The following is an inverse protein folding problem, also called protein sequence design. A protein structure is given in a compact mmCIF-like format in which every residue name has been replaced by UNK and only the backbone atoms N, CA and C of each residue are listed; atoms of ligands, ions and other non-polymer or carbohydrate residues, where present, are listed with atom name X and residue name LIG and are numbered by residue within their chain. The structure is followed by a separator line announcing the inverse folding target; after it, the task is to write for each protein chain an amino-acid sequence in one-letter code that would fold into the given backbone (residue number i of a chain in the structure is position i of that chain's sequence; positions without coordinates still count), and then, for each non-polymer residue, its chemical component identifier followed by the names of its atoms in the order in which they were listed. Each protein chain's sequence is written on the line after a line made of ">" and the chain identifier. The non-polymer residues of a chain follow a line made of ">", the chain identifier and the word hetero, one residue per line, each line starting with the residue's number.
data_IF_449072730429
#
_entry.id   IF_449072730429
#
_cell.length_a   1.000
_cell.length_b   1.000
_cell.length_c   1.000
_cell.angle_alpha   90.00
_cell.angle_beta   90.00
_cell.angle_gamma   90.00
#
_symmetry.space_group_name_H-M   'P 1'
#
loop_
_entity.id
_entity.type
_entity.pdbx_description
1 polymer ?
#
# COMPACT_ATOMS: atom_id res chain seq x y z
N UNK A 1 -20.81 -15.37 -0.94
CA UNK A 1 -21.97 -14.88 -0.66
C UNK A 1 -22.65 -13.47 -0.79
N UNK A 2 -24.15 -12.85 -0.23
CA UNK A 2 -24.39 -12.25 -0.96
C UNK A 2 -24.50 -10.80 -0.37
N UNK A 3 -23.87 -10.19 -1.02
CA UNK A 3 -23.97 -8.55 -0.16
C UNK A 3 -24.99 -8.46 0.40
N UNK A 4 -26.28 -8.79 0.50
CA UNK A 4 -27.45 -8.18 1.64
C UNK A 4 -27.60 -9.34 2.68
N UNK A 5 -26.34 -10.34 2.44
CA UNK A 5 -26.06 -11.18 3.90
C UNK A 5 -24.76 -10.00 4.58
N UNK A 6 -23.71 -9.57 4.30
CA UNK A 6 -23.27 -8.92 4.72
C UNK A 6 -23.69 -7.59 5.50
N UNK A 7 -24.83 -7.06 4.49
CA UNK A 7 -24.95 -5.63 5.34
C UNK A 7 -26.33 -6.50 6.29
N UNK A 8 -26.74 -7.72 6.60
CA UNK A 8 -27.29 -7.95 7.72
C UNK A 8 -26.68 -7.92 8.96
N UNK A 9 -25.06 -8.09 8.81
CA UNK A 9 -24.46 -8.19 9.68
C UNK A 9 -23.86 -7.54 10.58
N UNK A 10 -24.46 -5.98 10.68
CA UNK A 10 -24.32 -4.90 11.27
C UNK A 10 -25.19 -3.85 11.05
N UNK A 11 -26.07 -3.21 12.20
CA UNK A 11 -27.02 -2.62 12.09
C UNK A 11 -26.66 -0.96 11.54
N UNK A 12 -26.91 -0.62 10.68
CA UNK A 12 -26.37 0.74 10.08
C UNK A 12 -26.50 1.68 11.17
N UNK A 13 -25.97 2.63 11.05
CA UNK A 13 -25.44 3.29 12.67
C UNK A 13 -26.59 4.81 11.92
N UNK A 14 -26.50 5.97 12.64
CA UNK A 14 -27.18 7.32 12.14
C UNK A 14 -26.44 7.99 11.18
N UNK A 15 -25.15 7.61 11.80
CA UNK A 15 -24.00 8.58 10.67
C UNK A 15 -23.93 7.95 9.22
N UNK A 16 -23.76 6.74 9.36
CA UNK A 16 -23.96 5.98 7.84
C UNK A 16 -25.23 6.08 6.86
N UNK A 17 -26.37 6.29 7.66
CA UNK A 17 -27.49 6.59 6.70
C UNK A 17 -27.82 7.69 6.24
N UNK A 18 -27.27 8.84 7.70
CA UNK A 18 -26.96 10.25 6.96
C UNK A 18 -25.99 10.38 5.78
N UNK A 19 -24.80 9.57 5.78
CA UNK A 19 -24.18 9.67 4.64
C UNK A 19 -24.46 8.87 3.11
N UNK A 20 -25.71 8.01 3.35
CA UNK A 20 -26.05 7.34 2.39
C UNK A 20 -26.83 8.50 1.61
N UNK A 21 -27.70 8.83 2.29
CA UNK A 21 -28.87 9.74 2.10
C UNK A 21 -28.49 11.25 1.83
N UNK A 22 -27.39 11.69 1.86
CA UNK A 22 -26.33 12.88 1.27
C UNK A 22 -26.36 12.39 0.15
N UNK A 23 -25.46 11.05 -0.19
CA UNK A 23 -24.68 10.68 -1.79
C UNK A 23 -26.36 10.44 -2.47
N UNK A 24 -27.59 9.98 -1.96
CA UNK A 24 -28.52 9.74 -2.92
C UNK A 24 -29.51 11.45 -2.91
N UNK A 25 -29.27 11.95 -2.24
CA UNK A 25 -30.28 13.39 -2.06
C UNK A 25 -29.22 14.31 -3.45
N UNK A 26 -27.87 13.99 -3.58
CA UNK A 26 -26.96 15.14 -4.41
C UNK A 26 -26.77 14.41 -6.09
N UNK A 27 -26.53 12.75 -5.87
CA UNK A 27 -27.02 12.47 -6.95
C UNK A 27 -28.43 12.56 -7.87
N UNK A 28 -29.23 12.76 -6.90
CA UNK A 28 -30.77 13.20 -7.68
C UNK A 28 -30.56 14.61 -8.15
N UNK A 29 -29.76 15.02 -7.78
CA UNK A 29 -30.29 16.88 -7.53
C UNK A 29 -29.27 16.95 -8.78
N UNK A 30 -28.61 16.54 -8.72
CA UNK A 30 -27.32 16.52 -10.31
C UNK A 30 -26.73 15.63 -10.62
N UNK A 31 -26.96 14.42 -11.56
CA UNK A 31 -26.23 13.76 -12.13
C UNK A 31 -25.17 13.99 -12.81
N UNK A 32 -24.38 14.99 -12.98
CA UNK A 32 -22.89 15.76 -13.52
C UNK A 32 -22.22 15.42 -11.68
N UNK A 33 -23.10 15.40 -10.69
CA UNK A 33 -21.99 15.14 -9.57
C UNK A 33 -21.23 13.58 -9.91
N UNK A 34 -19.53 14.25 -9.62
CA UNK A 34 -19.02 12.63 -9.78
C UNK A 34 -17.88 12.79 -8.49
N UNK A 35 -17.97 13.73 -7.96
CA UNK A 35 -16.85 13.42 -6.78
C UNK A 35 -17.44 13.36 -5.57
N UNK A 36 -17.76 12.43 -4.91
CA UNK A 36 -18.06 12.94 -3.35
C UNK A 36 -17.26 12.36 -2.55
N UNK A 37 -16.72 13.86 -1.84
CA UNK A 37 -16.17 13.92 -0.57
C UNK A 37 -16.74 13.30 0.93
N UNK A 38 -16.59 12.85 1.67
CA UNK A 38 -17.06 12.37 2.73
C UNK A 38 -16.12 12.16 3.70
N UNK A 39 -16.42 13.29 4.58
CA UNK A 39 -15.59 13.21 5.95
C UNK A 39 -15.96 12.53 7.09
N UNK A 40 -15.24 11.29 7.56
CA UNK A 40 -16.14 10.36 8.20
C UNK A 40 -14.96 10.25 9.10
N UNK A 41 -14.76 10.63 10.68
CA UNK A 41 -14.28 10.34 11.82
C UNK A 41 -14.04 9.01 12.19
N UNK A 42 -13.01 8.65 12.48
CA UNK A 42 -12.75 7.06 13.10
C UNK A 42 -13.76 6.76 14.08
N UNK A 43 -14.03 5.22 13.94
CA UNK A 43 -15.29 4.65 14.66
C UNK A 43 -16.72 5.11 13.81
N UNK A 44 -17.06 5.62 13.00
CA UNK A 44 -18.56 5.90 11.72
C UNK A 44 -18.63 4.30 11.12
N UNK A 45 -17.47 3.61 11.01
CA UNK A 45 -17.86 2.39 10.46
C UNK A 45 -17.82 2.71 8.70
N UNK A 46 -16.78 3.58 8.29
CA UNK A 46 -16.56 3.50 6.74
C UNK A 46 -16.47 2.24 5.96
N UNK A 47 -15.78 0.96 6.20
CA UNK A 47 -16.02 -0.12 5.77
C UNK A 47 -17.91 -0.60 5.56
N UNK A 48 -18.37 -0.34 6.49
CA UNK A 48 -19.83 -0.63 6.40
C UNK A 48 -20.55 0.14 5.16
N UNK A 49 -20.55 1.74 5.43
CA UNK A 49 -21.07 2.30 4.70
C UNK A 49 -19.95 2.20 3.02
N UNK A 50 -19.26 1.97 2.64
CA UNK A 50 -18.54 1.50 1.27
C UNK A 50 -19.64 0.64 0.71
N UNK A 51 -20.25 -0.68 1.59
CA UNK A 51 -21.34 -1.91 0.86
C UNK A 51 -22.44 -1.24 0.99
N UNK A 52 -22.93 -0.27 1.87
CA UNK A 52 -24.26 -0.05 1.64
C UNK A 52 -24.24 0.93 1.04
N UNK A 53 -23.11 1.93 0.36
CA UNK A 53 -23.02 2.45 -0.85
C UNK A 53 -23.11 1.60 -2.21
N UNK A 54 -22.03 0.77 -2.02
CA UNK A 54 -22.41 -0.72 -3.08
C UNK A 54 -23.96 -0.68 -3.58
N UNK A 55 -24.35 -1.41 -2.22
CA UNK A 55 -26.22 -1.50 -2.39
C UNK A 55 -26.57 -0.78 -2.88
N UNK A 56 -26.76 0.42 -2.34
CA UNK A 56 -27.65 1.34 -2.65
C UNK A 56 -27.17 1.71 -4.41
N UNK A 57 -26.41 1.51 -5.11
CA UNK A 57 -25.41 1.94 -6.17
C UNK A 57 -26.76 1.07 -7.49
N UNK A 58 -26.29 -0.18 -6.97
CA UNK A 58 -27.01 -1.45 -7.55
C UNK A 58 -28.76 -1.51 -7.47
N UNK A 59 -29.17 -1.20 -6.32
CA UNK A 59 -30.34 -0.86 -6.59
C UNK A 59 -31.38 -0.37 -7.18
N UNK A 60 -30.49 1.28 -7.00
CA UNK A 60 -31.22 2.59 -7.30
C UNK A 60 -30.54 3.15 -8.63
N UNK A 61 -29.28 2.44 -9.17
CA UNK A 61 -28.97 3.25 -10.55
C UNK A 61 -28.36 2.16 -11.48
N UNK A 62 -27.85 1.37 -11.29
CA UNK A 62 -27.74 0.23 -12.34
C UNK A 62 -27.49 -1.02 -11.57
N UNK A 63 -28.45 -2.10 -12.32
CA UNK A 63 -28.30 -3.44 -11.17
C UNK A 63 -26.95 -4.70 -11.98
N UNK A 64 -26.12 -4.18 -13.09
CA UNK A 64 -24.66 -4.41 -13.21
C UNK A 64 -23.68 -3.81 -13.10
N UNK A 65 -23.78 -2.65 -12.57
CA UNK A 65 -22.80 -1.45 -11.88
C UNK A 65 -21.81 -2.19 -10.89
N UNK A 66 -20.85 -2.20 -11.39
CA UNK A 66 -19.86 -2.88 -10.53
C UNK A 66 -18.79 -1.77 -9.83
N UNK A 67 -18.46 -2.26 -8.30
CA UNK A 67 -18.09 -1.09 -7.65
C UNK A 67 -17.17 -1.47 -6.88
N UNK A 68 -15.90 -0.71 -7.16
CA UNK A 68 -14.42 -0.88 -6.68
C UNK A 68 -14.05 -0.49 -5.42
N UNK A 69 -13.67 -1.31 -4.42
CA UNK A 69 -13.33 -0.40 -3.25
C UNK A 69 -11.69 -0.49 -3.38
N UNK A 70 -11.05 0.54 -2.82
CA UNK A 70 -9.47 0.46 -2.52
C UNK A 70 -8.79 1.08 -1.55
N UNK A 71 -8.11 0.48 -0.75
CA UNK A 71 -7.25 1.05 0.78
C UNK A 71 -6.09 1.24 0.44
N UNK A 72 -5.57 2.02 1.76
CA UNK A 72 -4.27 1.70 2.04
C UNK A 72 -3.67 1.09 2.14
N UNK A 73 -3.74 0.32 2.73
CA UNK A 73 -2.89 -0.89 3.73
C UNK A 73 -3.61 -2.31 3.24
N UNK A 74 -2.93 -3.54 3.11
CA UNK A 74 -3.58 -4.70 3.33
C UNK A 74 -3.89 -4.83 4.89
N UNK A 75 -3.13 -4.49 6.12
CA UNK A 75 -4.27 -4.87 7.29
C UNK A 75 -5.67 -4.05 6.93
N UNK A 76 -5.91 -3.33 6.54
CA UNK A 76 -7.71 -2.94 6.13
C UNK A 76 -8.34 -3.60 5.09
N UNK A 77 -7.22 -4.18 4.23
CA UNK A 77 -7.95 -4.73 2.98
C UNK A 77 -8.05 -6.01 3.32
N UNK A 78 -7.51 -7.01 4.58
CA UNK A 78 -7.98 -7.97 5.58
C UNK A 78 -8.88 -7.62 5.89
N UNK A 79 -9.19 -6.75 7.09
CA UNK A 79 -10.49 -6.53 7.59
C UNK A 79 -12.02 -6.60 6.71
N UNK A 80 -11.27 -5.43 5.49
CA UNK A 80 -13.23 -6.05 4.81
C UNK A 80 -13.28 -7.12 4.30
N UNK A 81 -12.07 -8.19 4.11
CA UNK A 81 -12.10 -9.51 3.26
C UNK A 81 -12.57 -10.36 4.28
N UNK A 82 -11.99 -10.05 5.50
CA UNK A 82 -12.36 -10.97 7.01
C UNK A 82 -13.78 -10.88 7.24
N UNK A 83 -14.18 -9.81 7.27
CA UNK A 83 -15.48 -9.14 7.61
C UNK A 83 -16.95 -9.76 6.99
N UNK A 84 -16.81 -9.53 5.28
CA UNK A 84 -17.30 -9.37 4.19
C UNK A 84 -17.45 -10.28 2.95
N UNK A 85 -17.95 -11.14 3.14
CA UNK A 85 -17.90 -12.35 2.56
C UNK A 85 -18.47 -12.38 1.01
N UNK A 86 -19.26 -11.06 0.90
CA UNK A 86 -19.07 -10.90 -0.91
C UNK A 86 -18.73 -9.82 -1.76
N UNK A 87 -17.38 -9.45 -0.82
CA UNK A 87 -16.31 -9.02 -1.46
C UNK A 87 -15.06 -9.99 -2.34
N UNK A 88 -15.04 -9.65 -3.33
CA UNK A 88 -13.96 -10.39 -4.07
C UNK A 88 -12.43 -9.36 -3.47
N UNK A 89 -11.85 -9.78 -2.97
CA UNK A 89 -10.56 -9.45 -2.72
C UNK A 89 -9.37 -9.85 -3.78
N UNK A 90 -8.58 -9.13 -3.92
CA UNK A 90 -6.92 -9.42 -4.98
C UNK A 90 -6.08 -8.57 -4.13
N UNK A 91 -5.00 -9.50 -3.83
CA UNK A 91 -3.42 -8.94 -3.28
C UNK A 91 -2.82 -9.56 -4.53
N UNK A 92 -1.51 -8.67 -4.77
CA UNK A 92 0.11 -8.91 -5.34
C UNK A 92 0.14 -10.71 -5.32
N UNK A 93 0.52 -10.93 -6.21
CA UNK A 93 0.81 -12.18 -6.62
C UNK A 93 2.33 -12.53 -5.40
N UNK A 94 2.67 -11.99 -4.47
CA UNK A 94 3.81 -12.43 -3.42
C UNK A 94 3.16 -12.99 -2.36
N UNK A 95 1.09 -12.65 -2.38
CA UNK A 95 0.78 -12.84 -1.21
C UNK A 95 -0.17 -14.27 -1.42
N UNK A 96 0.15 -14.99 -2.72
CA UNK A 96 -0.32 -16.53 -2.72
C UNK A 96 1.14 -17.27 -3.27
N UNK A 97 0.44 -18.45 -2.22
CA UNK A 97 1.34 -19.32 -3.03
C UNK A 97 1.53 -19.94 -3.72
N UNK A 98 2.51 -20.76 -4.79
CA UNK A 98 2.59 -21.48 -6.22
C UNK A 98 2.41 -22.69 -5.84
N UNK A 99 1.18 -23.58 -5.75
CA UNK A 99 0.87 -25.14 -5.83
C UNK A 99 1.33 -25.96 -6.44
N UNK A 100 2.56 -25.45 -7.91
CA UNK A 100 3.72 -25.96 -8.27
C UNK A 100 5.37 -26.12 -7.95
N UNK A 101 5.71 -25.13 -7.19
CA UNK A 101 6.78 -24.29 -7.25
C UNK A 101 6.45 -24.20 -5.76
N UNK A 102 6.61 -24.22 -5.12
CA UNK A 102 6.22 -23.88 -3.49
C UNK A 102 7.39 -23.03 -3.25
N UNK A 103 6.96 -21.51 -3.82
CA UNK A 103 7.51 -20.32 -3.71
C UNK A 103 6.05 -19.35 -3.93
N UNK A 104 6.59 -17.92 -4.36
CA UNK A 104 5.27 -17.10 -4.16
C UNK A 104 4.61 -17.34 -5.84
N UNK A 105 3.44 -16.76 -5.99
CA UNK A 105 3.16 -16.38 -7.11
C UNK A 105 3.66 -15.80 -8.34
N UNK A 106 4.72 -14.60 -7.97
CA UNK A 106 5.59 -13.98 -8.60
C UNK A 106 6.41 -14.98 -9.04
N UNK A 107 7.09 -15.78 -8.59
CA UNK A 107 8.60 -16.17 -8.75
C UNK A 107 8.30 -17.31 -9.38
N UNK A 108 6.69 -18.42 -9.30
CA UNK A 108 6.39 -19.10 -10.31
C UNK A 108 5.71 -18.89 -11.62
N UNK A 109 5.19 -17.40 -11.27
CA UNK A 109 5.26 -16.73 -12.74
C UNK A 109 6.49 -16.89 -13.61
N UNK A 110 7.60 -16.38 -12.64
CA UNK A 110 8.67 -16.55 -14.01
C UNK A 110 9.35 -18.19 -14.02
N UNK A 111 9.25 -18.31 -13.68
CA UNK A 111 9.34 -20.18 -13.69
C UNK A 111 8.35 -20.60 -14.68
N UNK A 112 7.34 -20.28 -15.21
CA UNK A 112 6.11 -20.77 -15.63
C UNK A 112 6.65 -20.21 -17.16
N UNK A 113 6.74 -18.82 -17.28
CA UNK A 113 7.81 -18.35 -18.60
C UNK A 113 8.89 -19.07 -18.95
N UNK A 114 9.66 -19.30 -18.23
CA UNK A 114 11.12 -19.78 -18.49
C UNK A 114 10.41 -21.40 -19.60
N UNK A 115 9.79 -21.81 -18.59
CA UNK A 115 9.55 -23.26 -18.75
C UNK A 115 8.48 -23.12 -19.89
N UNK A 116 7.93 -22.22 -20.35
CA UNK A 116 6.95 -22.19 -21.65
C UNK A 116 5.43 -23.07 -21.03
N UNK A 117 4.99 -23.21 -19.23
CA UNK A 117 4.24 -23.58 -18.80
C UNK A 117 2.71 -22.71 -18.64
N UNK A 118 2.27 -23.30 -18.48
CA UNK A 118 0.92 -22.42 -17.46
C UNK A 118 0.31 -23.10 -16.44
N UNK A 119 0.18 -22.14 -15.21
CA UNK A 119 -0.51 -22.98 -14.18
C UNK A 119 -2.33 -23.33 -14.22
N UNK A 120 -2.32 -24.48 -13.93
CA UNK A 120 -3.70 -25.82 -14.29
C UNK A 120 -4.63 -24.75 -13.17
N UNK A 121 -3.83 -24.72 -11.69
CA UNK A 121 -4.83 -24.15 -10.64
C UNK A 121 -3.94 -22.67 -10.31
N UNK A 122 -3.89 -22.00 -9.91
CA UNK A 122 -3.11 -20.88 -9.47
C UNK A 122 -4.24 -20.17 -8.77
N UNK A 123 -4.28 -20.17 -7.41
CA UNK A 123 -4.68 -19.18 -6.31
C UNK A 123 -5.00 -17.62 -6.54
N UNK A 124 -3.61 -16.86 -7.55
CA UNK A 124 -3.58 -15.60 -7.51
C UNK A 124 -4.62 -15.41 -8.83
N UNK A 125 -4.58 -16.73 -10.18
CA UNK A 125 -5.29 -16.32 -11.15
C UNK A 125 -7.26 -16.25 -10.72
N UNK A 126 -7.32 -17.39 -9.85
CA UNK A 126 -8.44 -17.72 -9.22
C UNK A 126 -9.27 -16.34 -8.67
N UNK A 127 -8.46 -15.63 -7.47
CA UNK A 127 -8.30 -13.95 -6.82
C UNK A 127 -8.72 -13.51 -7.75
N UNK A 128 -8.11 -13.19 -9.31
CA UNK A 128 -7.85 -12.16 -10.23
C UNK A 128 -9.31 -12.34 -10.90
N UNK A 129 -9.80 -13.62 -11.21
CA UNK A 129 -11.16 -13.90 -12.06
C UNK A 129 -12.42 -13.13 -11.46
N UNK A 130 -12.03 -13.81 -9.79
CA UNK A 130 -13.11 -13.52 -9.06
C UNK A 130 -13.17 -11.71 -8.76
N UNK A 131 -12.27 -11.14 -8.57
CA UNK A 131 -11.90 -9.42 -9.00
C UNK A 131 -12.70 -9.50 -10.26
N UNK A 132 -12.66 -9.25 -11.26
CA UNK A 132 -12.96 -9.03 -12.33
C UNK A 132 -14.71 -9.39 -12.43
N UNK A 133 -15.45 -10.14 -12.45
CA UNK A 133 -16.43 -10.63 -12.05
C UNK A 133 -17.36 -10.12 -11.42
N UNK A 134 -16.26 -10.36 -10.03
CA UNK A 134 -17.41 -9.61 -8.95
C UNK A 134 -18.00 -8.65 -9.06
N UNK A 135 -19.69 -8.33 -8.12
CA UNK A 135 -20.00 -7.50 -8.16
C UNK A 135 -19.62 -5.99 -7.24
N UNK A 136 -18.70 -6.56 -5.66
CA UNK A 136 -17.85 -5.59 -5.48
C UNK A 136 -16.67 -6.30 -5.41
N UNK A 137 -15.33 -5.30 -5.65
CA UNK A 137 -14.13 -5.68 -5.68
C UNK A 137 -13.28 -4.99 -5.14
N UNK A 138 -12.18 -5.66 -4.12
CA UNK A 138 -11.27 -4.87 -3.31
C UNK A 138 -10.02 -5.01 -3.21
N UNK A 139 -9.39 -4.07 -3.19
CA UNK A 139 -7.49 -3.91 -3.26
C UNK A 139 -7.23 -3.40 -2.85
N UNK A 140 -5.65 -2.93 -2.69
CA UNK A 140 -4.91 -2.00 -1.88
C UNK A 140 -4.65 -0.72 -3.39
N UNK A 141 -4.27 0.22 -2.91
CA UNK A 141 -3.84 1.78 -3.49
C UNK A 141 -2.72 1.36 -4.72
N UNK A 142 -1.78 0.12 -4.14
CA UNK A 142 -0.18 0.31 -4.86
C UNK A 142 -0.70 -0.70 -5.81
N UNK A 143 -1.59 -1.34 -5.48
CA UNK A 143 -1.98 -2.79 -6.77
C UNK A 143 -2.77 -2.23 -7.72
N UNK A 144 -3.91 -1.45 -7.17
CA UNK A 144 -4.93 -0.73 -8.36
C UNK A 144 -3.99 0.26 -9.19
N UNK A 145 -3.01 0.72 -8.48
CA UNK A 145 -2.62 2.00 -9.82
C UNK A 145 -1.18 0.95 -10.89
N UNK A 146 -0.94 0.17 -9.75
CA UNK A 146 0.11 -1.17 -10.86
C UNK A 146 -1.02 -1.50 -11.98
N UNK A 147 -2.58 -1.79 -11.63
CA UNK A 147 -3.00 -2.07 -12.79
C UNK A 147 -3.39 -0.71 -13.72
N UNK A 148 -3.81 0.27 -13.48
CA UNK A 148 -3.99 1.21 -14.33
C UNK A 148 -2.82 1.70 -15.40
N UNK A 149 -2.07 1.82 -14.56
CA UNK A 149 -1.01 1.98 -15.54
C UNK A 149 -0.46 0.77 -16.38
N UNK A 150 -0.41 -0.26 -16.09
CA UNK A 150 0.20 -1.42 -16.85
C UNK A 150 -0.60 -2.89 -17.23
N UNK A 151 -1.58 -2.42 -17.04
CA UNK A 151 -2.65 -3.57 -17.73
C UNK A 151 -4.10 -2.68 -17.52
N UNK A 152 -4.20 -2.15 -18.28
CA UNK A 152 -5.18 -0.93 -17.99
C UNK A 152 -6.64 -2.06 -18.38
N UNK A 153 -6.28 -3.32 -19.48
CA UNK A 153 -7.18 -3.97 -19.88
C UNK A 153 -7.59 -4.89 -18.78
N UNK A 154 -6.97 -5.31 -17.68
CA UNK A 154 -7.62 -6.24 -16.44
C UNK A 154 -9.00 -5.12 -16.19
N UNK A 155 -8.67 -3.71 -15.78
CA UNK A 155 -9.63 -2.90 -15.37
C UNK A 155 -10.93 -2.46 -16.24
N UNK A 156 -10.55 -2.40 -17.27
CA UNK A 156 -11.30 -2.25 -18.76
C UNK A 156 -12.23 -3.61 -18.17
N UNK A 157 -11.77 -5.00 -18.50
CA UNK A 157 -12.69 -5.93 -18.60
C UNK A 157 -13.33 -6.00 -17.35
N UNK A 158 -13.17 -5.58 -15.85
CA UNK A 158 -13.45 -5.33 -14.81
C UNK A 158 -14.73 -4.19 -15.01
N UNK A 159 -14.71 -3.37 -15.80
CA UNK A 159 -15.88 -2.31 -15.97
C UNK A 159 -16.72 -1.75 -14.85
N UNK A 160 -15.34 -1.42 -13.74
CA UNK A 160 -16.11 -0.94 -12.73
C UNK A 160 -16.95 0.88 -13.81
N UNK A 161 -18.02 0.80 -12.27
CA UNK A 161 -18.97 2.26 -12.47
C UNK A 161 -18.23 3.13 -11.24
N UNK A 162 -18.40 2.25 -10.13
CA UNK A 162 -17.78 3.64 -8.47
C UNK A 162 -17.05 3.09 -8.39
N UNK A 163 -15.42 3.83 -7.71
CA UNK A 163 -14.92 3.60 -7.25
C UNK A 163 -14.86 4.17 -5.99
N UNK A 164 -14.37 3.65 -4.45
CA UNK A 164 -14.78 3.67 -3.63
C UNK A 164 -13.20 4.17 -2.98
N UNK A 165 -12.72 5.25 -2.40
CA UNK A 165 -11.41 5.29 -2.05
C UNK A 165 -11.15 5.52 -0.23
N UNK A 166 -10.90 3.88 0.60
CA UNK A 166 -11.22 4.58 1.63
C UNK A 166 -9.45 5.09 2.47
N UNK A 167 -9.76 5.83 3.31
CA UNK A 167 -8.76 6.59 3.89
C UNK A 167 -7.52 7.64 2.42
N UNK A 168 -8.82 8.01 1.68
CA UNK A 168 -8.44 9.01 0.79
C UNK A 168 -7.43 9.99 0.66
N UNK A 169 -7.16 10.12 1.76
CA UNK A 169 -6.37 11.45 2.43
C UNK A 169 -5.12 10.94 1.93
N UNK A 170 -4.72 9.71 1.91
CA UNK A 170 -3.17 9.09 1.71
C UNK A 170 -2.79 8.48 0.01
N UNK A 171 -4.48 8.88 -0.72
CA UNK A 171 -4.23 8.52 -2.16
C UNK A 171 -3.19 9.00 -2.98
N UNK A 172 -2.86 10.63 -2.86
CA UNK A 172 -2.32 11.14 -4.00
C UNK A 172 -0.39 11.08 -3.25
N UNK A 173 -0.54 11.14 -1.89
CA UNK A 173 0.76 10.40 -1.21
C UNK A 173 1.06 9.16 -1.59
N UNK A 174 0.59 8.14 -1.67
CA UNK A 174 1.03 6.76 -2.38
C UNK A 174 0.85 6.93 -4.04
N UNK A 175 0.39 7.79 -4.84
CA UNK A 175 0.56 8.31 -6.11
C UNK A 175 1.52 8.24 -6.86
N UNK A 176 2.23 9.51 -6.08
CA UNK A 176 3.09 10.09 -5.73
C UNK A 176 4.66 8.85 -5.94
N UNK A 177 4.41 8.32 -4.41
CA UNK A 177 5.87 7.16 -4.58
C UNK A 177 5.71 6.14 -5.56
N UNK A 178 4.35 5.96 -6.12
CA UNK A 178 4.57 4.92 -7.14
C UNK A 178 5.42 5.52 -8.08
N UNK A 179 4.80 6.50 -8.83
CA UNK A 179 5.59 7.63 -9.55
C UNK A 179 7.13 7.64 -9.78
N UNK A 180 7.14 7.60 -8.54
CA UNK A 180 8.90 8.20 -8.15
C UNK A 180 9.62 7.30 -8.52
N UNK A 181 11.27 7.76 -8.69
CA UNK A 181 12.22 7.25 -8.86
C UNK A 181 13.38 7.29 -7.71
N UNK A 182 13.80 6.39 -6.64
CA UNK A 182 14.86 6.77 -5.84
C UNK A 182 15.85 4.96 -6.84
N UNK A 183 17.07 5.48 -6.21
CA UNK A 183 17.95 4.89 -6.88
C UNK A 183 19.45 5.11 -5.42
N UNK A 184 20.10 4.31 -5.02
CA UNK A 184 20.40 4.70 -4.35
C UNK A 184 21.91 3.19 -4.77
N UNK A 185 23.26 3.48 -3.95
CA UNK A 185 24.52 2.73 -4.08
C UNK A 185 23.98 1.05 -3.37
N UNK A 186 22.94 1.02 -2.42
CA UNK A 186 22.89 0.22 -1.96
C UNK A 186 21.49 -1.03 -2.63
N UNK A 187 20.76 0.05 -3.30
CA UNK A 187 19.86 -0.56 -4.45
C UNK A 187 20.77 -1.72 -5.55
N UNK A 188 22.00 -0.87 -6.14
CA UNK A 188 22.64 -1.22 -7.23
C UNK A 188 23.50 -3.09 -6.78
N UNK A 189 23.70 -2.37 -6.03
CA UNK A 189 24.15 -3.86 -4.56
C UNK A 189 23.67 -5.03 -4.88
N UNK A 190 22.60 -4.64 -4.28
CA UNK A 190 21.34 -5.69 -3.89
C UNK A 190 21.34 -6.26 -5.45
N UNK A 191 20.78 -5.30 -6.00
CA UNK A 191 20.64 -6.41 -7.80
C UNK A 191 21.53 -6.60 -8.59
N UNK A 192 23.04 -6.84 -7.88
CA UNK A 192 23.52 -8.04 -8.33
C UNK A 192 23.94 -7.53 -9.83
N UNK A 193 24.01 -6.52 -10.49
CA UNK A 193 24.64 -6.41 -12.04
C UNK A 193 26.46 -6.69 -11.84
N UNK A 194 26.83 -7.12 -13.27
CA UNK A 194 28.25 -7.53 -13.72
C UNK A 194 28.99 -6.46 -13.35
N UNK A 195 28.42 -5.25 -13.93
CA UNK A 195 28.93 -3.90 -13.70
C UNK A 195 28.83 -2.85 -12.69
N UNK A 196 28.54 -3.88 -11.84
CA UNK A 196 28.22 -2.36 -10.26
C UNK A 196 28.99 -1.80 -10.29
N UNK A 197 30.20 -1.91 -10.15
CA UNK A 197 31.16 -0.68 -9.55
C UNK A 197 30.87 0.75 -10.86
N UNK A 198 31.01 0.12 -12.23
CA UNK A 198 30.75 1.21 -12.86
C UNK A 198 29.32 2.19 -12.81
N UNK A 199 28.24 0.94 -12.66
CA UNK A 199 26.75 2.03 -12.13
C UNK A 199 26.72 2.77 -11.24
N UNK A 200 27.61 2.43 -9.78
CA UNK A 200 27.89 2.53 -8.98
C UNK A 200 28.94 4.64 -9.31
N UNK A 201 29.91 4.14 -9.85
CA UNK A 201 30.49 5.39 -10.40
C UNK A 201 29.91 6.69 -11.38
N UNK A 202 28.84 5.69 -12.46
CA UNK A 202 27.53 6.80 -12.97
C UNK A 202 26.75 7.25 -11.92
N UNK A 203 26.34 6.75 -11.32
CA UNK A 203 25.01 7.04 -9.83
C UNK A 203 25.60 8.36 -9.46
N UNK A 204 27.01 8.19 -9.11
CA UNK A 204 27.66 9.50 -8.41
C UNK A 204 28.04 10.61 -8.92
N UNK A 205 27.90 10.63 -10.53
CA UNK A 205 28.23 11.39 -11.14
C UNK A 205 27.17 12.24 -11.58
N UNK A 206 25.90 11.82 -10.99
CA UNK A 206 24.93 12.45 -11.62
C UNK A 206 24.50 14.05 -11.29
N UNK A 207 23.96 14.88 -11.29
CA UNK A 207 24.28 16.26 -11.09
C UNK A 207 23.19 17.20 -11.58
N UNK A 208 22.11 16.83 -12.45
CA UNK A 208 20.95 17.38 -12.93
C UNK A 208 19.93 16.25 -13.57
N UNK A 209 18.99 16.65 -13.62
CA UNK A 209 17.65 15.76 -13.70
C UNK A 209 17.87 14.90 -14.90
N UNK A 210 18.98 15.72 -16.59
CA UNK A 210 19.12 15.14 -17.72
C UNK A 210 20.20 14.12 -17.60
N UNK A 211 20.84 14.13 -16.14
CA UNK A 211 22.17 13.12 -16.23
C UNK A 211 21.16 11.72 -16.00
N UNK A 212 20.10 12.20 -14.52
CA UNK A 212 19.59 10.77 -13.85
C UNK A 212 19.01 10.24 -14.92
N UNK A 213 17.80 10.92 -15.97
CA UNK A 213 17.27 10.27 -17.24
C UNK A 213 18.08 9.32 -18.00
N UNK A 214 19.71 10.18 -17.98
CA UNK A 214 20.49 9.61 -18.85
C UNK A 214 20.98 7.87 -17.94
N UNK A 215 21.21 8.24 -17.06
CA UNK A 215 21.44 7.12 -16.43
C UNK A 215 20.57 6.04 -15.63
N UNK A 216 19.10 6.55 -15.81
CA UNK A 216 18.13 5.32 -15.84
C UNK A 216 17.83 4.49 -17.15
N UNK A 217 17.99 5.12 -18.24
CA UNK A 217 17.91 5.01 -19.36
C UNK A 217 19.19 3.71 -19.67
N UNK A 218 20.55 4.10 -19.31
CA UNK A 218 21.11 2.69 -19.45
C UNK A 218 21.00 1.85 -18.70
N UNK A 219 20.65 2.01 -17.52
CA UNK A 219 20.45 0.91 -16.06
C UNK A 219 19.23 0.10 -17.12
N UNK A 220 18.76 0.48 -17.54
CA UNK A 220 17.21 -0.13 -18.07
C UNK A 220 18.04 -1.36 -19.03
N UNK A 221 18.81 -1.02 -20.28
CA UNK A 221 19.56 -1.89 -20.86
C UNK A 221 20.70 -2.70 -19.91
N UNK A 222 21.15 -2.37 -18.83
CA UNK A 222 22.10 -3.48 -17.57
C UNK A 222 20.74 -4.11 -17.40
N UNK A 223 20.03 -3.97 -16.93
CA UNK A 223 18.74 -4.69 -16.79
C UNK A 223 18.29 -5.91 -17.60
N UNK A 224 18.01 -5.56 -18.71
CA UNK A 224 17.85 -6.59 -20.11
C UNK A 224 18.95 -7.62 -20.06
N UNK A 225 20.18 -6.64 -20.10
CA UNK A 225 21.54 -7.72 -20.76
C UNK A 225 21.93 -9.08 -19.34
N UNK A 226 21.22 -8.66 -17.63
CA UNK A 226 21.48 -9.11 -16.65
C UNK A 226 20.66 -10.03 -16.66
N UNK A 227 19.36 -9.75 -17.18
CA UNK A 227 18.07 -11.08 -16.69
C UNK A 227 18.32 -11.77 -17.83
N UNK A 228 18.94 -11.66 -18.83
CA UNK A 228 18.71 -12.31 -19.74
C UNK A 228 20.01 -13.42 -19.73
N UNK A 229 21.59 -12.96 -19.14
CA UNK A 229 22.72 -13.86 -18.63
C UNK A 229 21.78 -14.76 -17.55
N UNK A 230 21.11 -14.03 -16.74
CA UNK A 230 20.86 -14.98 -15.49
C UNK A 230 19.87 -15.93 -16.37
N UNK A 231 18.81 -16.26 -17.10
CA UNK A 231 17.76 -17.12 -17.49
C UNK A 231 18.46 -17.82 -18.48
N UNK A 232 19.46 -17.31 -19.00
CA UNK A 232 20.74 -18.37 -20.03
C UNK A 232 21.56 -19.37 -18.70
N UNK A 233 21.68 -18.77 -17.84
CA UNK A 233 22.03 -19.80 -16.68
C UNK A 233 21.03 -20.99 -16.29
N UNK A 234 20.15 -20.32 -15.84
CA UNK A 234 18.73 -21.15 -15.08
C UNK A 234 18.75 -22.17 -16.66
N UNK A 235 18.76 -22.27 -17.91
CA UNK A 235 18.58 -22.74 -18.93
C UNK A 235 19.57 -24.10 -19.18
N UNK A 236 20.88 -23.92 -18.83
CA UNK A 236 22.01 -24.68 -18.84
C UNK A 236 22.07 -26.00 -17.77
N UNK A 237 21.47 -25.99 -17.25
CA UNK A 237 21.35 -27.15 -16.94
C UNK A 237 21.25 -28.34 -17.32
N UNK A 238 21.86 -30.18 -17.17
CA UNK A 238 21.35 -30.60 -18.04
C UNK A 238 20.35 -31.58 -18.09
N UNK A 239 19.33 -31.34 -19.29
CA UNK A 239 18.40 -32.39 -19.87
C UNK A 239 18.23 -33.59 -19.63
N UNK A 240 19.02 -34.89 -18.91
CA UNK A 240 19.48 -35.97 -19.11
C UNK A 240 18.90 -36.45 -17.71
N UNK A 241 17.76 -37.18 -17.40
CA UNK A 241 17.19 -38.03 -16.87
C UNK A 241 16.04 -38.44 -17.05
N UNK A 242 15.56 -39.20 -17.83
CA UNK A 242 14.28 -40.00 -18.58
C UNK A 242 14.24 -41.58 -17.00
N UNK A 243 13.73 -41.46 -16.02
CA UNK A 243 12.84 -42.48 -15.27
C UNK A 243 12.37 -42.05 -14.41
N UNK A 244 11.50 -42.75 -14.06
CA UNK A 244 10.36 -42.96 -13.10
C UNK A 244 9.53 -41.98 -12.11
N UNK A 245 8.19 -41.77 -12.53
CA UNK A 245 7.61 -40.76 -12.50
C UNK A 245 7.06 -40.21 -11.17
N UNK A 246 7.20 -40.69 -10.01
CA UNK A 246 6.87 -40.68 -8.64
C UNK A 246 7.99 -40.11 -7.82
N UNK A 247 9.34 -40.96 -7.55
CA UNK A 247 10.08 -40.55 -6.97
C UNK A 247 11.20 -39.13 -7.26
N UNK A 248 10.98 -38.67 -8.75
CA UNK A 248 12.03 -37.93 -9.28
C UNK A 248 11.38 -36.57 -8.89
N UNK A 249 10.09 -36.52 -8.46
CA UNK A 249 9.54 -35.15 -8.30
C UNK A 249 9.67 -34.48 -6.37
N UNK A 250 10.47 -35.44 -5.44
CA UNK A 250 10.49 -35.31 -3.95
C UNK A 250 11.82 -35.10 -4.59
N UNK A 251 12.87 -35.51 -4.89
CA UNK A 251 14.48 -35.96 -4.82
C UNK A 251 14.76 -34.33 -5.57
N UNK A 252 14.22 -34.12 -6.42
CA UNK A 252 14.39 -32.99 -7.61
C UNK A 252 14.23 -31.48 -7.16
N UNK A 253 12.84 -31.37 -6.16
CA UNK A 253 12.37 -30.23 -5.48
C UNK A 253 13.51 -29.99 -4.14
N UNK A 254 13.76 -30.61 -3.50
CA UNK A 254 14.62 -31.11 -2.41
C UNK A 254 15.86 -30.32 -2.87
N UNK A 255 16.83 -30.55 -4.21
CA UNK A 255 17.99 -30.16 -4.71
C UNK A 255 18.25 -29.15 -5.74
N UNK A 256 17.10 -28.55 -5.92
CA UNK A 256 17.30 -27.13 -6.80
C UNK A 256 16.92 -26.26 -6.11
N UNK A 257 16.53 -26.46 -4.80
CA UNK A 257 15.88 -25.66 -4.06
C UNK A 257 16.43 -24.41 -3.09
N UNK A 258 17.74 -23.53 -3.19
CA UNK A 258 18.16 -22.63 -3.15
C UNK A 258 18.73 -21.41 -4.04
N UNK A 259 19.45 -22.11 -4.74
CA UNK A 259 20.54 -21.52 -5.60
C UNK A 259 19.18 -20.54 -6.66
N UNK A 260 18.36 -21.96 -7.41
CA UNK A 260 17.53 -21.25 -8.21
C UNK A 260 16.13 -20.13 -7.60
N UNK A 261 15.80 -20.38 -6.61
CA UNK A 261 14.96 -19.66 -6.10
C UNK A 261 15.55 -18.65 -5.82
N UNK A 262 16.80 -18.12 -5.55
CA UNK A 262 17.45 -16.87 -5.16
C UNK A 262 17.68 -16.02 -6.69
N UNK A 263 17.89 -16.88 -7.48
CA UNK A 263 18.14 -16.52 -9.11
C UNK A 263 16.63 -15.66 -9.68
N UNK A 264 16.00 -16.34 -9.54
CA UNK A 264 14.38 -16.11 -10.05
C UNK A 264 13.77 -14.94 -8.75
N UNK A 265 14.09 -14.63 -7.91
CA UNK A 265 13.77 -13.60 -6.61
C UNK A 265 14.83 -12.20 -7.35
N UNK A 266 15.52 -12.50 -7.64
CA UNK A 266 16.98 -11.45 -8.54
C UNK A 266 16.45 -10.88 -9.32
N UNK A 267 15.74 -11.80 -10.73
CA UNK A 267 15.37 -11.43 -11.89
C UNK A 267 13.83 -10.64 -11.54
N UNK A 268 12.84 -11.24 -10.56
CA UNK A 268 11.81 -10.73 -10.01
C UNK A 268 11.87 -9.24 -9.49
N UNK A 269 13.21 -8.89 -9.06
CA UNK A 269 13.57 -7.70 -8.89
C UNK A 269 13.80 -6.87 -9.45
N UNK A 270 14.51 -7.26 -10.35
CA UNK A 270 15.78 -6.81 -11.52
C UNK A 270 14.17 -5.91 -12.35
N UNK A 271 13.15 -6.82 -13.00
CA UNK A 271 12.20 -6.51 -13.47
C UNK A 271 11.34 -5.60 -12.68
N UNK A 272 10.74 -5.59 -11.46
CA UNK A 272 10.17 -4.97 -11.06
C UNK A 272 10.64 -3.52 -11.23
N UNK A 273 11.85 -3.07 -10.78
CA UNK A 273 12.87 -1.82 -11.05
C UNK A 273 12.62 -1.05 -11.97
N UNK A 274 12.77 -2.13 -13.21
CA UNK A 274 12.95 -1.81 -14.76
C UNK A 274 11.57 -1.06 -15.02
N UNK A 275 10.29 -1.92 -14.73
CA UNK A 275 9.40 -1.54 -14.55
C UNK A 275 8.87 0.03 -14.34
N UNK A 276 9.22 0.28 -12.95
CA UNK A 276 9.23 1.65 -12.22
C UNK A 276 10.18 2.97 -13.17
N UNK A 277 11.04 2.36 -13.72
CA UNK A 277 11.69 2.93 -14.71
C UNK A 277 11.07 3.31 -15.65
N UNK A 278 10.82 2.14 -16.39
CA UNK A 278 10.02 2.63 -17.42
C UNK A 278 8.64 3.46 -17.24
N UNK A 279 7.61 3.73 -16.37
CA UNK A 279 6.82 4.42 -15.96
C UNK A 279 7.36 5.54 -15.81
N UNK A 280 8.52 5.84 -14.94
CA UNK A 280 9.01 6.96 -14.85
C UNK A 280 9.33 7.75 -16.25
N UNK A 281 10.32 6.85 -17.16
CA UNK A 281 10.29 7.88 -18.23
C UNK A 281 9.36 8.17 -19.35
N UNK A 282 8.38 7.44 -19.11
CA UNK A 282 7.02 7.51 -20.19
C UNK A 282 6.51 8.87 -19.75
N UNK A 283 6.28 8.80 -18.84
CA UNK A 283 5.36 10.00 -17.61
C UNK A 283 6.27 11.67 -17.71
N UNK A 284 8.07 11.40 -17.54
CA UNK A 284 8.99 12.46 -17.15
C UNK A 284 8.97 13.08 -18.85
N UNK A 285 8.47 12.46 -19.94
CA UNK A 285 8.87 12.61 -21.35
C UNK A 285 7.43 13.35 -21.94
N UNK A 286 6.70 12.69 -21.22
CA UNK A 286 5.13 13.42 -21.36
C UNK A 286 4.91 14.94 -20.44
N UNK A 287 5.63 14.95 -19.19
CA UNK A 287 5.68 16.25 -18.91
C UNK A 287 6.57 16.21 -18.14
N UNK A 288 8.00 16.86 -18.41
CA UNK A 288 9.46 16.78 -18.11
C UNK A 288 9.50 18.56 -16.91
N UNK A 289 8.36 19.24 -16.91
CA UNK A 289 8.27 20.21 -16.13
C UNK A 289 7.74 19.83 -14.49
N UNK A 290 7.31 18.94 -14.57
CA UNK A 290 6.62 18.18 -13.08
C UNK A 290 7.49 17.19 -12.01
N UNK A 291 8.89 17.59 -12.52
CA UNK A 291 9.35 16.43 -11.40
C UNK A 291 10.90 17.63 -10.92
N UNK A 292 10.73 16.98 -9.74
CA UNK A 292 12.15 17.94 -9.00
C UNK A 292 13.24 16.58 -8.64
N UNK A 293 14.46 16.74 -8.82
CA UNK A 293 15.42 15.62 -8.47
C UNK A 293 16.10 16.25 -6.98
N UNK A 294 15.66 15.21 -5.83
CA UNK A 294 16.45 15.31 -4.92
C UNK A 294 17.68 14.58 -4.68
N UNK A 295 18.62 15.20 -4.33
CA UNK A 295 20.16 14.30 -3.70
C UNK A 295 20.07 14.98 -2.10
N UNK A 296 20.11 13.56 -1.90
CA UNK A 296 20.86 13.51 -0.65
C UNK A 296 22.12 12.84 -0.10
N UNK A 297 22.53 12.66 0.84
CA UNK A 297 23.68 11.65 1.56
C UNK A 297 23.34 11.17 2.76
N UNK A 298 23.47 9.47 2.63
CA UNK A 298 23.11 9.07 3.87
C UNK A 298 24.65 9.16 4.43
N UNK A 299 24.53 9.40 5.91
CA UNK A 299 25.54 9.50 6.48
C UNK A 299 26.10 8.16 7.21
N UNK A 300 24.91 7.64 7.90
CA UNK A 300 24.76 6.09 8.09
C UNK A 300 25.20 5.07 7.49
N UNK A 301 24.88 4.56 5.88
CA UNK A 301 25.41 4.08 5.17
C UNK A 301 26.37 4.65 3.88
N UNK A 302 26.73 5.82 4.27
CA UNK A 302 27.53 6.57 3.56
C UNK A 302 27.88 6.35 1.89
N UNK A 303 26.36 6.99 1.84
CA UNK A 303 25.72 6.62 0.23
C UNK A 303 25.20 7.67 -0.54
N UNK A 304 25.30 7.95 -1.68
CA UNK A 304 24.56 8.85 -2.39
C UNK A 304 23.12 8.50 -2.70
N UNK A 305 21.97 9.40 -2.31
CA UNK A 305 20.78 8.91 -2.86
C UNK A 305 20.11 9.49 -3.53
N UNK A 306 19.40 9.30 -4.85
CA UNK A 306 18.67 10.57 -5.81
C UNK A 306 17.57 10.10 -6.07
N UNK A 307 16.44 10.95 -5.96
CA UNK A 307 15.05 10.24 -5.79
C UNK A 307 14.77 11.62 -7.10
N UNK A 308 13.76 10.96 -7.80
CA UNK A 308 13.05 12.03 -8.74
C UNK A 308 11.75 12.24 -8.41
N UNK A 309 10.90 12.95 -8.02
CA UNK A 309 9.55 12.56 -7.70
C UNK A 309 8.62 13.97 -8.27
N UNK A 310 7.41 13.51 -8.37
CA UNK A 310 6.55 14.35 -9.43
C UNK A 310 6.13 15.89 -8.46
N UNK A 311 6.29 16.87 -8.84
CA UNK A 311 5.91 18.22 -8.14
C UNK A 311 4.32 17.78 -7.64
N UNK A 312 3.12 17.24 -8.61
CA UNK A 312 2.32 17.09 -8.70
C UNK A 312 1.74 15.58 -8.65
N UNK A 313 1.06 14.94 -8.38
CA UNK A 313 0.75 13.72 -8.30
C UNK A 313 -0.78 13.45 -8.87
N UNK A 314 -1.51 14.73 -8.92
CA UNK A 314 -3.03 14.51 -9.18
C UNK A 314 -3.29 14.73 -10.45
N UNK A 315 -2.37 14.89 -11.41
CA UNK A 315 -2.30 14.77 -13.17
C UNK A 315 -2.35 13.37 -13.33
N UNK A 316 -1.74 12.84 -12.47
CA UNK A 316 -1.92 10.70 -12.47
C UNK A 316 -2.63 10.05 -12.03
N UNK A 317 -3.92 11.05 -11.10
CA UNK A 317 -4.70 10.20 -10.44
C UNK A 317 -5.95 10.26 -11.51
N UNK A 318 -6.34 11.84 -12.19
CA UNK A 318 -7.57 11.60 -13.13
C UNK A 318 -6.95 10.90 -14.46
N UNK A 319 -5.84 11.33 -14.93
CA UNK A 319 -5.42 10.21 -16.36
C UNK A 319 -5.82 8.77 -16.16
N UNK A 320 -4.99 7.75 -14.61
CA UNK A 320 -4.79 7.20 -14.73
C UNK A 320 -6.18 6.03 -13.49
N UNK A 321 -7.10 7.12 -12.77
CA UNK A 321 -8.05 6.44 -12.13
C UNK A 321 -9.27 7.06 -12.07
N UNK A 322 -9.36 8.34 -12.41
CA UNK A 322 -10.38 9.11 -11.72
C UNK A 322 -11.20 9.47 -13.07
N UNK A 323 -10.67 9.16 -14.27
CA UNK A 323 -11.32 9.29 -15.69
C UNK A 323 -12.36 8.25 -15.71
N UNK A 324 -12.23 7.24 -15.15
CA UNK A 324 -12.46 5.65 -15.31
C UNK A 324 -13.81 5.20 -15.15
N UNK A 325 -14.33 6.29 -13.97
CA UNK A 325 -15.56 5.84 -13.33
C UNK A 325 -16.21 6.93 -13.67
N UNK A 326 -18.10 6.84 -13.72
CA UNK A 326 -18.77 7.69 -13.57
C UNK A 326 -19.22 8.05 -12.20
N UNK A 327 -19.13 7.63 -11.06
CA UNK A 327 -18.81 8.09 -9.24
C UNK A 327 -17.51 7.64 -8.60
N UNK A 328 -17.48 8.45 -7.64
CA UNK A 328 -15.85 8.38 -7.09
C UNK A 328 -16.60 8.68 -5.75
N UNK A 329 -16.16 8.05 -4.80
CA UNK A 329 -16.34 7.89 -3.48
C UNK A 329 -14.89 8.46 -2.62
N UNK A 330 -15.22 9.27 -2.56
CA UNK A 330 -13.75 9.92 -1.53
C UNK A 330 -13.98 9.83 0.29
N UNK A 331 -13.31 8.76 0.97
CA UNK A 331 -13.62 8.60 2.35
C UNK A 331 -12.46 9.01 3.24
N UNK A 332 -12.26 9.96 4.30
CA UNK A 332 -11.43 9.81 5.09
C UNK A 332 -11.93 10.45 6.38
N UNK A 333 -11.14 10.27 7.42
CA UNK A 333 -11.48 11.13 8.71
C UNK A 333 -11.08 12.70 8.85
N UNK A 334 -10.53 13.02 7.70
CA UNK A 334 -9.20 14.37 7.27
C UNK A 334 -9.07 15.11 6.50
N UNK A 335 -10.58 15.05 5.52
CA UNK A 335 -11.31 15.73 4.71
C UNK A 335 -11.48 17.36 4.91
N UNK A 336 -10.59 18.30 5.72
CA UNK A 336 -11.09 19.30 6.38
C UNK A 336 -11.84 20.43 5.42
N UNK A 337 -11.17 20.27 3.93
CA UNK A 337 -11.90 21.87 3.33
C UNK A 337 -11.40 20.90 2.03
N UNK A 338 -13.15 20.73 1.61
CA UNK A 338 -13.24 20.95 -0.11
C UNK A 338 -12.22 21.49 -0.70
N UNK A 339 -12.13 22.47 -1.12
CA UNK A 339 -11.56 22.77 -2.06
C UNK A 339 -10.22 23.13 -2.01
N UNK A 340 -9.84 23.23 -0.84
CA UNK A 340 -8.01 22.42 -0.48
C UNK A 340 -7.60 21.03 -1.14
N UNK A 341 -8.47 20.18 -0.66
CA UNK A 341 -8.57 18.68 -1.11
C UNK A 341 -9.10 18.16 -2.65
N UNK A 342 -9.54 19.05 -3.38
CA UNK A 342 -9.89 19.02 -4.58
C UNK A 342 -8.52 19.40 -5.20
N UNK A 343 -7.87 20.99 -4.83
CA UNK A 343 -7.20 21.05 -6.05
C UNK A 343 -6.06 19.97 -5.68
N UNK A 344 -5.17 19.49 -4.59
CA UNK A 344 -4.45 18.47 -4.30
C UNK A 344 -4.64 17.46 -4.73
N UNK A 345 -5.66 16.54 -4.85
CA UNK A 345 -6.58 15.81 -5.93
C UNK A 345 -6.94 15.94 -7.28
N UNK A 346 -6.62 17.02 -7.98
CA UNK A 346 -7.02 17.53 -9.13
C UNK A 346 -8.64 16.86 -9.35
N UNK A 347 -9.41 17.07 -8.88
CA UNK A 347 -10.92 17.22 -9.26
C UNK A 347 -11.41 18.25 -9.16
N UNK A 348 -12.28 18.11 -10.04
CA UNK A 348 -12.90 18.87 -10.81
C UNK A 348 -14.22 19.77 -9.25
N UNK A 349 -14.25 20.97 -9.13
CA UNK A 349 -14.59 21.31 -8.02
C UNK A 349 -15.92 21.30 -7.85
N UNK A 350 -16.25 21.90 -9.30
CA UNK A 350 -17.93 21.94 -9.59
C UNK A 350 -18.87 20.91 -9.50
N UNK A 351 -17.81 19.44 -9.85
CA UNK A 351 -18.36 18.08 -9.44
C UNK A 351 -17.60 17.85 -8.95
N UNK A 352 -17.68 17.98 -7.68
CA UNK A 352 -17.59 17.81 -6.49
C UNK A 352 -18.61 18.34 -5.16
N UNK A 353 -19.07 17.43 -4.76
CA UNK A 353 -19.44 17.72 -3.27
C UNK A 353 -19.13 17.02 -1.68
N UNK A 354 -19.35 17.78 -0.92
CA UNK A 354 -18.75 17.71 0.20
C UNK A 354 -19.73 17.30 1.33
N UNK A 355 -20.02 16.00 2.34
CA UNK A 355 -20.16 16.04 3.67
C UNK A 355 -19.21 15.54 4.72
N UNK A 356 -19.54 16.42 6.16
CA UNK A 356 -19.09 16.14 7.09
C UNK A 356 -19.88 15.79 8.39
N UNK A 357 -19.50 14.79 9.24
CA UNK A 357 -20.22 14.53 10.25
C UNK A 357 -19.56 14.33 11.05
N UNK A 358 -19.69 15.05 12.59
CA UNK A 358 -18.58 15.18 14.02
C UNK A 358 -19.00 13.68 14.37
N UNK A 359 -17.54 13.84 14.76
CA UNK A 359 -16.93 12.84 15.82
C UNK A 359 -18.35 11.84 16.68
N UNK A 360 -19.04 10.46 16.44
CA UNK A 360 -20.09 9.69 17.60
C UNK A 360 -19.71 9.93 18.94
N UNK A 361 -18.20 9.71 19.61
CA UNK A 361 -17.55 9.94 20.31
C UNK A 361 -17.43 10.89 21.57
N UNK A 362 -17.90 11.10 22.65
CA UNK A 362 -18.07 12.27 23.50
C UNK A 362 -16.39 12.76 23.49
N UNK A 363 -17.01 14.47 23.46
CA UNK A 363 -15.19 14.94 23.76
C UNK A 363 -15.02 14.51 25.57
N UNK A 364 -15.69 14.15 26.09
CA UNK A 364 -15.01 13.77 27.37
C UNK A 364 -14.55 11.96 27.19
N UNK A 365 -14.72 11.36 26.45
CA UNK A 365 -13.90 10.21 26.21
C UNK A 365 -12.88 9.54 25.26
N UNK A 366 -12.11 11.58 24.48
CA UNK A 366 -11.24 11.74 24.22
C UNK A 366 -10.31 12.82 23.94
N UNK A 367 -10.14 13.02 25.72
CA UNK A 367 -9.01 14.18 26.06
C UNK A 367 -7.69 14.34 25.71
N UNK A 368 -7.62 15.47 25.23
CA UNK A 368 -6.34 15.66 23.99
C UNK A 368 -5.69 16.72 25.74
N UNK A 369 -3.71 16.14 25.46
CA UNK A 369 -3.44 16.70 26.91
C UNK A 369 -2.21 17.01 26.05
N UNK A 370 -2.00 18.18 26.09
CA UNK A 370 -0.79 18.94 25.20
C UNK A 370 0.17 19.17 26.48
N UNK A 371 1.38 18.70 26.33
CA UNK A 371 2.68 18.93 27.22
C UNK A 371 3.81 19.02 25.96
N UNK A 372 4.32 20.29 25.97
CA UNK A 372 5.26 20.35 25.46
C UNK A 372 6.90 20.49 26.40
N UNK A 373 7.31 19.44 25.75
CA UNK A 373 8.74 19.16 26.47
C UNK A 373 10.25 19.75 25.97
N UNK A 374 9.88 19.99 24.67
CA UNK A 374 10.89 20.69 24.09
C UNK A 374 10.92 20.78 22.45
N UNK A 375 11.66 21.34 21.96
CA UNK A 375 11.92 21.91 20.41
C UNK A 375 12.52 20.04 19.65
N UNK A 376 11.87 19.76 18.92
CA UNK A 376 12.18 18.46 17.92
C UNK A 376 13.04 19.21 16.61
N UNK A 377 14.24 19.16 16.97
CA UNK A 377 15.01 19.55 15.55
C UNK A 377 16.74 18.66 15.82
N UNK A 378 16.84 18.39 14.71
CA UNK A 378 18.16 17.67 14.51
C UNK A 378 19.37 17.99 15.44
N UNK A 379 19.49 19.36 15.70
CA UNK A 379 20.66 19.75 16.53
C UNK A 379 20.18 19.77 18.23
N UNK A 380 18.93 19.73 18.85
CA UNK A 380 18.13 19.95 20.18
C UNK A 380 17.54 18.19 20.07
N UNK A 381 17.71 17.43 19.52
CA UNK A 381 16.46 16.11 19.27
C UNK A 381 16.98 15.30 21.02
N UNK A 382 18.33 15.06 21.06
CA UNK A 382 19.26 14.37 21.68
C UNK A 382 18.49 14.74 23.37
N UNK A 383 18.52 15.92 23.50
CA UNK A 383 18.67 17.02 24.76
C UNK A 383 16.79 16.34 24.98
N UNK A 384 16.42 17.02 23.78
CA UNK A 384 14.36 16.96 24.15
C UNK A 384 14.03 15.50 24.05
N UNK A 385 15.17 14.43 24.04
CA UNK A 385 14.66 12.86 24.14
C UNK A 385 14.64 12.76 25.71
N UNK A 386 15.81 13.14 26.00
CA UNK A 386 16.42 12.81 27.52
C UNK A 386 15.29 13.43 28.44
N UNK A 387 14.37 14.60 28.05
CA UNK A 387 13.36 15.41 29.14
C UNK A 387 11.89 14.62 28.75
N UNK A 388 12.18 13.66 27.44
CA UNK A 388 11.06 12.81 27.59
C UNK A 388 10.74 11.59 28.26
N UNK A 389 11.71 11.11 28.55
CA UNK A 389 11.83 9.62 29.47
C UNK A 389 10.62 9.76 30.49
N UNK A 390 10.92 11.21 31.98
CA UNK A 390 10.19 10.86 32.75
C UNK A 390 8.73 11.04 32.42
N UNK A 391 8.22 12.13 31.64
CA UNK A 391 7.21 12.17 31.33
C UNK A 391 6.32 10.81 30.47
N UNK A 392 7.08 9.78 29.93
CA UNK A 392 6.55 8.44 29.49
C UNK A 392 6.40 7.68 30.44
N UNK A 393 7.19 8.01 31.42
CA UNK A 393 7.30 6.86 32.77
C UNK A 393 5.89 7.32 33.62
N UNK A 394 5.90 8.79 33.78
CA UNK A 394 4.81 9.47 34.21
C UNK A 394 3.31 8.81 33.75
N UNK A 395 3.12 8.62 32.23
CA UNK A 395 2.30 8.41 31.93
C UNK A 395 2.02 6.81 31.82
N UNK A 396 3.26 6.17 31.59
CA UNK A 396 3.13 4.41 31.89
C UNK A 396 2.53 4.04 33.23
N UNK A 397 3.03 4.48 34.04
CA UNK A 397 2.36 4.41 35.74
C UNK A 397 1.02 4.88 35.91
N UNK A 398 0.84 6.03 35.24
CA UNK A 398 -0.40 6.28 35.48
C UNK A 398 -1.28 5.43 35.18
N UNK A 399 -1.52 4.78 33.77
CA UNK A 399 -2.11 4.01 33.33
C UNK A 399 -1.51 2.40 32.78
N UNK A 400 -1.16 2.16 34.32
CA UNK A 400 -0.82 0.69 34.45
C UNK A 400 -1.06 -0.25 34.00
N UNK A 401 -2.51 -0.61 34.34
CA UNK A 401 -3.96 -1.11 34.12
C UNK A 401 -4.22 -1.18 33.03
N UNK A 402 -3.91 -0.41 31.91
CA UNK A 402 -4.53 -0.18 30.22
C UNK A 402 -3.87 -0.14 29.01
N UNK A 403 -4.00 -0.76 27.99
CA UNK A 403 -3.25 -0.77 26.91
C UNK A 403 -3.23 0.40 26.29
N UNK A 404 -2.14 0.94 25.41
CA UNK A 404 -1.78 1.65 24.70
C UNK A 404 -0.55 1.64 23.71
N UNK A 405 -0.54 2.92 22.81
CA UNK A 405 -0.06 3.22 22.25
C UNK A 405 0.91 4.49 21.89
N UNK A 406 2.11 3.90 22.18
CA UNK A 406 3.49 5.47 22.22
C UNK A 406 3.42 5.60 20.39
N UNK A 407 2.99 6.27 20.05
CA UNK A 407 3.02 6.98 18.48
C UNK A 407 5.15 7.81 18.43
N UNK A 408 5.68 7.30 17.84
CA UNK A 408 6.96 7.67 17.62
C UNK A 408 6.94 8.50 16.10
N UNK A 409 8.44 9.16 15.66
CA UNK A 409 7.64 9.78 14.44
C UNK A 409 9.28 8.92 13.43
N UNK A 410 9.89 8.01 14.41
CA UNK A 410 11.26 7.38 14.06
C UNK A 410 11.07 6.26 14.48
N UNK A 411 12.04 5.08 14.04
CA UNK A 411 12.44 3.81 15.03
C UNK A 411 13.40 4.19 15.56
N UNK A 412 14.46 5.50 15.46
CA UNK A 412 15.38 5.99 15.81
C UNK A 412 14.92 6.46 17.35
N UNK A 413 13.76 7.05 17.36
CA UNK A 413 12.81 7.25 18.96
C UNK A 413 12.27 6.32 19.53
N UNK A 414 11.65 4.92 18.93
CA UNK A 414 11.26 3.91 19.40
C UNK A 414 12.25 3.36 20.02
N UNK A 415 13.91 3.39 19.37
CA UNK A 415 14.68 2.25 19.46
C UNK A 415 15.20 2.92 21.27
N UNK A 416 15.32 4.02 20.80
CA UNK A 416 16.15 5.30 22.54
C UNK A 416 14.55 5.18 23.51
N UNK A 417 13.50 4.94 23.24
CA UNK A 417 12.86 4.56 24.48
C UNK A 417 12.68 3.08 24.94
N UNK A 418 13.22 2.08 24.00
CA UNK A 418 13.31 0.39 24.18
C UNK A 418 14.91 0.58 25.31
N UNK A 419 16.08 1.74 25.23
CA UNK A 419 17.10 1.74 25.82
C UNK A 419 16.85 2.36 27.09
N UNK A 420 16.11 3.14 27.06
CA UNK A 420 16.19 4.42 28.07
C UNK A 420 15.14 3.88 29.59
N UNK A 421 13.68 2.87 28.94
CA UNK A 421 12.44 2.38 29.71
C UNK A 421 12.22 1.13 29.59
N UNK A 422 12.28 0.50 31.62
CA UNK A 422 12.48 -0.83 31.31
C UNK A 422 10.71 -1.37 31.78
N UNK A 423 10.06 -1.34 31.00
CA UNK A 423 8.81 -1.75 31.33
C UNK A 423 8.50 -2.71 30.66
N UNK A 424 7.81 -3.45 31.07
CA UNK A 424 7.54 -5.44 30.82
C UNK A 424 6.88 -4.93 29.63
N UNK A 425 5.40 -3.89 30.41
CA UNK A 425 4.51 -3.75 28.88
C UNK A 425 5.19 -3.58 27.45
N UNK A 426 6.66 -2.62 27.18
CA UNK A 426 6.30 -1.88 26.16
C UNK A 426 6.80 -3.19 25.01
N UNK A 427 5.60 -3.25 24.07
CA UNK A 427 6.20 -4.27 22.49
C UNK A 427 6.82 -3.22 21.39
N UNK A 428 7.86 -3.48 20.82
CA UNK A 428 8.44 -3.34 19.97
C UNK A 428 8.59 -3.65 18.57
N UNK A 429 8.56 -2.86 17.51
CA UNK A 429 8.56 -3.74 16.23
C UNK A 429 9.46 -3.11 15.26
N UNK A 430 10.14 -4.01 14.23
CA UNK A 430 10.50 -3.35 12.95
C UNK A 430 9.93 -3.76 11.71
N UNK A 431 10.34 -3.23 10.42
CA UNK A 431 9.65 -3.27 9.40
C UNK A 431 9.10 -4.60 9.02
N UNK A 432 9.88 -5.86 9.43
CA UNK A 432 9.10 -7.44 9.27
C UNK A 432 8.79 -8.11 10.33
N UNK A 433 8.28 -7.30 11.41
CA UNK A 433 7.28 -8.47 12.22
C UNK A 433 6.17 -7.39 12.96
N UNK A 434 6.25 -5.92 11.92
CA UNK A 434 4.97 -4.91 12.52
C UNK A 434 3.70 -5.70 12.84
N UNK A 435 3.26 -6.48 11.92
CA UNK A 435 2.02 -7.45 11.86
C UNK A 435 1.73 -8.58 12.71
N UNK A 436 2.74 -9.24 13.27
CA UNK A 436 2.98 -10.23 14.18
C UNK A 436 2.99 -9.12 15.75
N UNK A 437 3.71 -8.41 16.04
CA UNK A 437 3.48 -7.32 17.19
C UNK A 437 2.29 -6.72 17.36
N UNK A 438 1.91 -6.15 16.32
CA UNK A 438 0.25 -5.63 16.33
C UNK A 438 -0.96 -6.50 16.95
N UNK A 439 -0.56 -8.18 15.74
CA UNK A 439 -1.75 -8.82 16.41
C UNK A 439 -1.26 -9.30 18.13
N UNK A 440 -0.20 -9.65 18.72
CA UNK A 440 0.29 -9.95 19.88
C UNK A 440 -0.41 -8.52 20.73
N UNK A 441 -0.07 -7.49 20.45
CA UNK A 441 -0.84 -6.58 21.41
C UNK A 441 -2.25 -6.39 21.19
N UNK A 442 -3.16 -6.77 20.36
CA UNK A 442 -4.48 -7.05 20.18
C UNK A 442 -4.55 -8.13 20.77
N UNK A 443 -4.52 -9.04 20.73
CA UNK A 443 -4.70 -10.80 20.96
C UNK A 443 -4.30 -10.65 23.13
N UNK A 444 -3.53 -9.87 23.33
CA UNK A 444 -2.92 -9.95 24.50
C UNK A 444 -3.93 -9.24 25.63
N UNK A 445 -4.44 -10.22 26.90
CA UNK A 445 -5.34 -9.64 27.54
C UNK A 445 -4.17 -8.88 29.05
N UNK A 446 -2.91 -8.89 28.99
CA UNK A 446 -2.58 -7.91 29.72
C UNK A 446 -2.22 -6.26 28.87
N UNK A 447 -1.68 -5.17 30.08
CA UNK A 447 -2.45 -4.14 29.62
C UNK A 447 -0.65 -3.48 28.97
N UNK A 448 -0.57 -4.04 27.58
CA UNK A 448 0.67 -4.03 26.74
C UNK A 448 0.62 -2.18 26.27
N UNK A 449 1.41 -1.98 25.91
CA UNK A 449 1.88 -0.85 25.22
C UNK A 449 2.83 -0.71 23.91
N UNK A 450 2.55 -1.23 22.87
CA UNK A 450 3.16 -0.80 21.36
C UNK A 450 3.97 0.91 21.31
N UNK A 451 4.98 0.39 20.94
CA UNK A 451 6.16 1.70 20.55
C UNK A 451 5.62 1.31 19.16
N UNK A 452 5.40 2.75 18.47
CA UNK A 452 5.21 2.71 16.90
C UNK A 452 5.72 3.27 16.07
N UNK A 453 6.84 3.81 15.01
CA UNK A 453 6.46 5.35 14.36
C UNK A 453 5.67 4.92 12.88
N UNK A 454 4.95 3.68 12.47
CA UNK A 454 4.21 3.56 11.45
C UNK A 454 2.98 2.57 11.85
N UNK A 455 2.46 2.93 13.33
CA UNK A 455 0.89 2.32 13.26
C UNK A 455 0.16 3.65 13.57
N UNK A 456 -0.57 4.06 12.89
CA UNK A 456 -0.93 6.22 12.81
C UNK A 456 -2.30 5.83 11.68
N UNK A 457 -2.27 4.82 10.89
CA UNK A 457 -3.36 4.80 10.06
C UNK A 457 -3.95 3.16 9.84
N UNK A 458 -5.00 3.39 9.56
CA UNK A 458 -5.33 1.73 9.20
C UNK A 458 -5.61 0.68 10.28
N UNK A 459 -5.15 0.93 10.93
CA UNK A 459 -5.70 0.59 12.49
C UNK A 459 -6.55 0.41 13.28
N UNK A 460 -7.69 -0.69 13.39
CA UNK A 460 -8.80 -0.41 14.10
C UNK A 460 -8.83 -1.58 15.61
N UNK A 461 -8.72 -0.88 16.50
CA UNK A 461 -8.61 -1.54 18.00
C UNK A 461 -10.55 -1.78 17.95
N UNK A 462 -10.67 -3.20 17.94
CA UNK A 462 -12.20 -3.65 18.72
C UNK A 462 -12.74 -3.13 20.05
N UNK A 463 -13.91 -2.52 20.01
CA UNK A 463 -13.81 -1.92 21.64
C UNK A 463 -14.01 -3.78 22.88
N UNK A 464 -13.89 -4.74 22.42
CA UNK A 464 -14.19 -5.85 23.28
C UNK A 464 -13.02 -6.31 23.79
N UNK A 465 -11.82 -5.24 23.20
CA UNK A 465 -10.61 -6.06 23.50
C UNK A 465 -9.56 -4.88 23.68
N UNK A 466 -10.29 -3.92 24.08
CA UNK A 466 -9.13 -2.60 24.52
C UNK A 466 -9.64 -2.13 25.42
#
# INVERSE_FOLDING_TARGET
>A
MSLKKDLALHKPRKEQKEALSFIDSEWKRNKENKFFLLNLPVGTGKSHLALMIADWYQKNISRTGKVDIITNSKILQDQYANTYGSISDLKGKENYECETYSCSCAQGSEFNRLNKTSCESCPYNSARESFISGNVSLTNFYLYILYAIYNPKLLESRGGSVLIVDEAHEFDDVMSDFISIKMTEGIIKRLKFSNESDLIKRLKSVSSISDYVGFLTYLVGEVNSTVEDMEKGLGSQPRSVRSDKRDLKISKLLKTKNTDVKIMQNITELKQNQLKIDIFLKEYKSNPNNWVLEQSYNEKLRQKELSLEPIWAYDYLDKYVFSKYDMVILMSGTILDKNLFCQLNGLDVSKAVYYSIRSPFPLKNRPIYYMPVGKMSYKTKEETFKRYIPYIQKILNKYKNQKGIIHTNSFELANWIKASIKDPRLIFHDSSNKDEMLKLHMESEEPTVIVSPSMDTGVSFDHDKS
#
